data_IF_757541518889
#
_entry.id   IF_757541518889
#
_cell.length_a   1.000
_cell.length_b   1.000
_cell.length_c   1.000
_cell.angle_alpha   90.00
_cell.angle_beta   90.00
_cell.angle_gamma   90.00
#
_symmetry.space_group_name_H-M   'P 1'
#
loop_
_entity.id
_entity.type
_entity.pdbx_description
1 polymer ?
#
# COMPACT_ATOMS: atom_id res chain seq x y z
N UNK A 1 17.55 10.68 -3.03
CA UNK A 1 17.29 9.20 -3.54
C UNK A 1 15.65 9.19 -2.55
N UNK A 2 14.29 9.03 -3.15
CA UNK A 2 13.45 8.82 -2.61
C UNK A 2 13.20 7.64 -2.22
N UNK A 3 13.26 6.79 -1.30
CA UNK A 3 13.05 5.23 -0.78
C UNK A 3 11.20 5.18 -1.10
N UNK A 4 10.84 4.14 -1.29
CA UNK A 4 9.18 4.10 -1.39
C UNK A 4 9.15 2.41 -1.03
N UNK A 5 8.36 2.39 0.16
CA UNK A 5 7.64 1.02 0.41
C UNK A 5 6.57 1.04 -0.30
N UNK A 6 6.51 -0.63 0.25
CA UNK A 6 5.60 -1.41 -0.57
C UNK A 6 4.29 -2.41 0.40
N UNK A 7 2.72 -2.26 0.28
CA UNK A 7 2.12 -2.66 1.20
C UNK A 7 1.45 -4.00 0.49
N UNK A 8 1.98 -5.19 0.98
CA UNK A 8 1.51 -6.52 0.25
C UNK A 8 0.42 -7.10 0.98
N UNK A 9 -0.49 -7.55 0.32
CA UNK A 9 -1.56 -8.02 0.64
C UNK A 9 -2.21 -9.14 0.46
N UNK A 10 -2.93 -9.79 1.09
CA UNK A 10 -3.45 -11.27 0.93
C UNK A 10 -4.40 -11.17 -0.25
N UNK A 11 -5.21 -10.13 -0.81
CA UNK A 11 -5.99 -10.31 -1.38
C UNK A 11 -5.86 -9.21 -2.30
N UNK A 12 -6.30 -8.93 -3.89
CA UNK A 12 -6.30 -7.95 -5.00
C UNK A 12 -7.55 -7.32 -4.74
N UNK A 13 -8.39 -7.54 -3.74
CA UNK A 13 -9.25 -6.88 -3.37
C UNK A 13 -9.39 -5.77 -2.38
N UNK A 14 -8.44 -5.74 -1.49
CA UNK A 14 -7.72 -5.08 -0.25
C UNK A 14 -6.68 -3.99 -1.10
N UNK A 15 -5.92 -4.81 -1.96
CA UNK A 15 -4.99 -3.85 -2.65
C UNK A 15 -6.06 -2.63 -3.47
N UNK A 16 -6.77 -3.08 -4.15
CA UNK A 16 -7.89 -1.93 -4.71
C UNK A 16 -8.63 -0.77 -3.69
N UNK A 17 -9.10 -1.68 -2.68
CA UNK A 17 -10.17 -0.81 -1.40
C UNK A 17 -8.39 0.45 -0.94
N UNK A 18 -7.33 -0.34 -0.40
CA UNK A 18 -6.27 0.49 -0.19
C UNK A 18 -6.17 1.42 -0.85
N UNK A 19 -5.80 1.62 -2.33
CA UNK A 19 -5.67 2.67 -3.36
C UNK A 19 -7.01 3.22 -3.34
N UNK A 20 -8.40 2.82 -3.40
CA UNK A 20 -9.65 3.88 -3.18
C UNK A 20 -9.51 4.91 -1.97
N UNK A 21 -8.85 4.10 -1.34
CA UNK A 21 -8.75 5.07 0.36
C UNK A 21 -7.51 6.01 -0.02
N UNK A 22 -6.32 6.04 -0.06
CA UNK A 22 -5.81 6.82 -0.26
C UNK A 22 -5.94 7.93 -1.49
N UNK A 23 -6.72 7.71 -2.94
CA UNK A 23 -7.26 8.44 -3.93
C UNK A 23 -8.10 9.91 -3.79
N UNK A 24 -8.95 8.76 -2.12
CA UNK A 24 -9.88 9.89 -1.48
C UNK A 24 -9.59 10.83 -0.31
N UNK A 25 -8.68 10.82 -0.18
CA UNK A 25 -7.48 11.49 0.99
C UNK A 25 -7.60 12.60 0.35
N UNK A 26 -8.33 14.11 1.32
CA UNK A 26 -7.85 15.16 0.29
C UNK A 26 -6.55 15.75 0.38
N UNK A 27 -5.75 15.13 0.63
CA UNK A 27 -3.78 15.08 0.62
C UNK A 27 -3.54 13.49 -0.32
N UNK A 28 -3.65 13.04 -1.00
CA UNK A 28 -2.75 11.84 -1.88
C UNK A 28 -1.92 11.92 -1.49
N UNK A 29 -1.34 10.54 -0.66
CA UNK A 29 0.09 10.11 -0.39
C UNK A 29 0.89 10.36 -1.66
N UNK A 30 2.06 10.63 -1.77
CA UNK A 30 2.90 11.26 -2.34
C UNK A 30 3.54 9.69 -3.32
N UNK A 31 3.10 8.97 -4.80
CA UNK A 31 3.95 7.87 -5.05
C UNK A 31 2.83 6.79 -4.44
N UNK A 32 1.64 6.66 -4.29
CA UNK A 32 0.84 5.87 -3.51
C UNK A 32 0.15 6.03 -4.76
N UNK A 33 0.42 4.27 -5.34
CA UNK A 33 -0.21 3.72 -6.11
C UNK A 33 -0.25 2.33 -5.90
N UNK A 34 -0.95 1.15 -6.89
CA UNK A 34 -1.23 0.29 -6.93
C UNK A 34 0.05 -0.69 -8.10
N UNK A 35 1.06 -1.52 -8.07
CA UNK A 35 2.24 -1.58 -8.92
C UNK A 35 2.05 -3.42 -8.85
N UNK A 36 2.56 -3.92 -9.71
CA UNK A 36 2.66 -5.42 -9.50
C UNK A 36 3.83 -5.58 -8.52
N UNK A 37 3.17 -6.73 -7.59
CA UNK A 37 4.40 -7.09 -6.68
C UNK A 37 5.95 -7.33 -7.20
N UNK A 38 6.89 -6.91 -6.48
CA UNK A 38 8.17 -7.07 -6.78
C UNK A 38 8.02 -8.65 -6.46
N UNK A 39 9.12 -9.21 -7.68
CA UNK A 39 9.37 -11.09 -7.52
C UNK A 39 10.00 -11.08 -6.48
N UNK A 40 10.74 -10.35 -5.53
CA UNK A 40 11.59 -10.52 -4.59
C UNK A 40 10.45 -10.51 -3.31
N UNK A 41 9.14 -9.60 -3.66
CA UNK A 41 8.15 -9.96 -2.42
C UNK A 41 6.79 -10.62 -2.98
N UNK A 42 7.26 -12.04 -2.63
CA UNK A 42 6.35 -13.16 -3.67
C UNK A 42 4.95 -13.38 -2.22
N UNK A 43 3.45 -13.23 -2.54
CA UNK A 43 2.39 -12.39 -2.23
C UNK A 43 1.44 -12.75 -3.49
N UNK A 44 0.94 -13.86 -2.79
CA UNK A 44 -0.11 -14.33 -3.37
C UNK A 44 -0.80 -13.81 -4.13
N UNK A 45 -1.55 -12.11 -4.46
CA UNK A 45 -2.70 -11.82 -4.87
C UNK A 45 -1.54 -11.02 -6.31
N UNK A 46 -0.64 -11.11 -6.43
CA UNK A 46 0.27 -10.41 -7.56
C UNK A 46 0.28 -8.99 -7.40
N UNK A 47 -0.50 -8.19 -6.44
CA UNK A 47 -0.33 -6.73 -6.61
C UNK A 47 0.39 -6.02 -4.98
N UNK A 48 0.78 -4.92 -5.03
CA UNK A 48 1.66 -4.14 -3.93
C UNK A 48 0.74 -2.60 -4.02
N UNK A 49 0.77 -1.95 -3.08
CA UNK A 49 0.08 -0.72 -3.29
C UNK A 49 1.80 0.06 -2.93
N UNK A 50 2.20 0.54 -3.51
CA UNK A 50 4.20 1.74 -3.48
C UNK A 50 2.81 3.00 -2.65
N UNK A 51 4.02 3.21 -1.87
CA UNK A 51 4.33 4.49 -1.40
C UNK A 51 5.56 5.22 -0.70
N UNK A 52 5.51 6.64 -0.91
CA UNK A 52 6.98 7.20 0.32
C UNK A 52 7.25 6.76 1.37
N UNK A 53 8.42 6.17 1.94
CA UNK A 53 8.67 5.80 2.85
C UNK A 53 8.35 6.65 4.24
N UNK A 54 8.61 7.29 3.71
CA UNK A 54 8.19 9.09 5.11
C UNK A 54 6.59 8.90 5.51
N UNK A 55 6.00 8.67 4.01
CA UNK A 55 4.16 7.79 5.14
C UNK A 55 3.79 6.78 5.65
N UNK A 56 5.06 6.13 5.67
CA UNK A 56 4.56 4.86 6.35
C UNK A 56 3.91 4.77 7.54
N UNK A 57 3.72 5.69 8.35
CA UNK A 57 2.88 5.90 9.47
C UNK A 57 1.31 6.26 9.06
N UNK A 58 1.51 7.14 7.99
CA UNK A 58 0.33 7.95 7.41
C UNK A 58 -0.64 6.37 7.11
N UNK A 59 0.25 5.43 6.13
CA UNK A 59 -0.31 4.55 5.43
C UNK A 59 -0.85 3.41 6.43
N UNK A 60 -0.13 2.82 7.16
CA UNK A 60 -0.70 2.18 8.36
C UNK A 60 -2.02 2.51 8.90
N UNK A 61 -1.58 3.91 9.90
CA UNK A 61 -2.97 4.14 10.47
C UNK A 61 -4.38 4.18 9.31
N UNK A 62 -3.90 4.48 8.24
CA UNK A 62 -4.78 4.75 7.00
C UNK A 62 -5.59 3.09 6.94
N UNK A 63 -4.86 2.45 6.81
CA UNK A 63 -5.46 0.92 6.72
C UNK A 63 -5.75 0.15 8.01
N UNK A 64 -5.58 0.17 9.01
CA UNK A 64 -5.87 -0.24 10.21
C UNK A 64 -7.15 0.48 10.63
N UNK A 65 -7.52 2.02 10.38
CA UNK A 65 -8.81 2.80 10.41
C UNK A 65 -9.61 2.22 9.59
N UNK A 66 -9.28 2.08 8.66
CA UNK A 66 -9.99 1.57 7.28
C UNK A 66 -10.54 0.04 7.57
N UNK A 67 -9.88 -0.49 8.46
CA UNK A 67 -10.27 -2.32 8.21
C UNK A 67 -10.02 -2.85 7.07
N UNK A 68 -8.62 -2.13 6.54
CA UNK A 68 -8.20 -3.43 5.45
C UNK A 68 -7.05 -4.51 6.21
N UNK A 69 -7.60 -5.89 5.79
CA UNK A 69 -6.60 -6.76 5.98
C UNK A 69 -5.25 -6.52 4.53
N UNK A 70 -3.94 -6.63 5.27
CA UNK A 70 -2.61 -6.56 4.66
C UNK A 70 -1.67 -7.52 5.25
N UNK A 71 -1.11 -8.03 4.30
CA UNK A 71 0.13 -9.18 5.09
C UNK A 71 1.10 -8.31 5.55
N UNK A 72 1.85 -7.18 5.06
CA UNK A 72 2.99 -6.78 5.64
C UNK A 72 3.51 -5.57 5.18
N UNK A 73 4.08 -4.51 5.55
CA UNK A 73 4.92 -3.00 5.26
C UNK A 73 5.87 -3.17 4.75
N UNK A 74 6.66 -3.14 4.01
CA UNK A 74 7.92 -3.35 3.17
C UNK A 74 8.53 -2.15 2.90
N UNK A 75 9.64 -1.60 3.36
CA UNK A 75 10.29 -0.18 3.09
C UNK A 75 11.27 -0.02 3.48
#
# INVERSE_FOLDING_TARGET
MSAYGHVLFYTSAAAFRAEGLVKRLPLPLPGARLVPTPRELSSDCGVALRFALDDRSSIQSLLDDAKVPYDRIEG
#
